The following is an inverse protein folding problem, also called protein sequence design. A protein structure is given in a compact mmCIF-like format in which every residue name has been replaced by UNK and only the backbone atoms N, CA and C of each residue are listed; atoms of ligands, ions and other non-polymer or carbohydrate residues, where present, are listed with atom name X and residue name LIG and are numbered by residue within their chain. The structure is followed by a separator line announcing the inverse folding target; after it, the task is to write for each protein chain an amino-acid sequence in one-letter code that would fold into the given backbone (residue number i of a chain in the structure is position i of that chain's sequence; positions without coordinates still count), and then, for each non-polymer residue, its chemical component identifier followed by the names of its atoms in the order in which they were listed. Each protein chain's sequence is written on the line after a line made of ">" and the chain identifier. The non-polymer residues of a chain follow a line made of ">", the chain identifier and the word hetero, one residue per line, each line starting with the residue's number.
data_IF_108094461796
#
_entry.id   IF_108094461796
#
_cell.length_a   1.000
_cell.length_b   1.000
_cell.length_c   1.000
_cell.angle_alpha   90.00
_cell.angle_beta   90.00
_cell.angle_gamma   90.00
#
_symmetry.space_group_name_H-M   'P 1'
#
loop_
_entity.id
_entity.type
_entity.pdbx_description
1 polymer ?
#
# COMPACT_ATOMS: atom_id res chain seq x y z
N UNK A 1 -17.16 78.18 -18.03
CA UNK A 1 -16.12 77.69 -19.32
C UNK A 1 -15.39 77.18 -18.55
N UNK A 2 -14.88 76.21 -19.09
CA UNK A 2 -15.39 74.82 -19.78
C UNK A 2 -15.02 73.93 -19.20
N UNK A 3 -15.78 72.74 -18.87
CA UNK A 3 -15.49 71.63 -18.82
C UNK A 3 -14.80 70.78 -19.74
N UNK A 4 -13.93 69.96 -19.50
CA UNK A 4 -13.14 69.14 -20.57
C UNK A 4 -12.88 67.21 -19.48
N UNK A 5 -14.21 66.88 -19.88
CA UNK A 5 -13.50 65.17 -19.57
C UNK A 5 -12.66 64.42 -20.23
N UNK A 6 -11.61 64.16 -19.49
CA UNK A 6 -11.03 62.60 -19.83
C UNK A 6 -11.00 61.57 -19.21
N UNK A 7 -11.30 60.94 -20.35
CA UNK A 7 -12.16 59.58 -19.90
C UNK A 7 -10.50 58.60 -20.26
N UNK A 8 -9.93 58.23 -18.90
CA UNK A 8 -8.38 57.83 -18.91
C UNK A 8 -8.98 56.18 -18.44
N UNK A 9 -8.80 55.08 -20.08
CA UNK A 9 -8.95 53.82 -20.25
C UNK A 9 -7.74 53.12 -19.53
N UNK A 10 -7.74 52.62 -18.52
CA UNK A 10 -6.51 52.11 -17.69
C UNK A 10 -6.91 50.51 -18.31
N UNK A 11 -5.72 49.99 -19.36
CA UNK A 11 -5.26 48.88 -19.98
C UNK A 11 -4.63 47.97 -18.87
N UNK A 12 -5.71 46.99 -17.67
CA UNK A 12 -4.64 46.39 -17.14
C UNK A 12 -4.15 45.06 -17.41
N UNK A 13 -2.88 44.83 -17.05
CA UNK A 13 -2.47 43.44 -17.70
C UNK A 13 -2.44 42.42 -16.73
N UNK A 14 -3.36 41.45 -17.24
CA UNK A 14 -3.98 39.98 -16.81
C UNK A 14 -2.22 39.52 -16.67
N UNK A 15 -1.09 39.63 -15.58
CA UNK A 15 -0.08 38.68 -15.92
C UNK A 15 -0.53 37.25 -15.27
N UNK A 16 -0.83 36.03 -15.75
CA UNK A 16 -0.82 34.99 -15.24
C UNK A 16 -0.06 34.52 -14.87
N UNK A 17 -0.23 34.90 -13.65
CA UNK A 17 0.93 33.68 -12.66
C UNK A 17 0.61 32.61 -12.66
N UNK A 18 1.29 31.48 -13.74
CA UNK A 18 1.76 30.25 -13.32
C UNK A 18 2.13 30.01 -12.07
N UNK A 19 1.68 29.62 -11.13
CA UNK A 19 1.92 29.34 -9.70
C UNK A 19 2.21 27.73 -10.23
N UNK A 20 3.47 27.80 -10.28
CA UNK A 20 4.29 26.14 -9.71
C UNK A 20 3.41 26.10 -8.17
N UNK A 21 2.62 25.01 -8.14
CA UNK A 21 2.78 24.89 -6.95
C UNK A 21 3.68 23.93 -6.80
N UNK A 22 3.75 23.89 -5.89
CA UNK A 22 5.44 23.03 -4.98
C UNK A 22 4.91 21.63 -5.10
N UNK A 23 5.40 20.68 -5.72
CA UNK A 23 5.74 19.57 -5.42
C UNK A 23 5.83 19.33 -4.28
N UNK A 24 4.68 18.92 -3.53
CA UNK A 24 5.15 18.48 -2.09
C UNK A 24 6.23 17.23 -1.87
N UNK A 25 7.31 18.18 -1.25
CA UNK A 25 8.37 17.24 -0.73
C UNK A 25 8.00 16.24 -0.58
N UNK A 26 8.07 15.10 -0.52
CA UNK A 26 7.59 13.29 -0.52
C UNK A 26 8.41 13.15 0.86
N UNK A 27 7.63 13.07 1.77
CA UNK A 27 8.27 12.79 2.69
C UNK A 27 9.54 11.42 2.72
N UNK A 28 10.39 11.65 3.21
CA UNK A 28 11.39 10.27 2.87
C UNK A 28 10.81 8.95 3.16
N UNK A 29 11.41 7.81 3.07
CA UNK A 29 11.09 6.48 3.20
C UNK A 29 10.94 6.31 5.06
N UNK A 30 11.30 7.33 5.88
CA UNK A 30 11.13 6.97 7.10
C UNK A 30 9.64 7.01 7.53
N UNK A 31 8.53 7.79 7.62
CA UNK A 31 7.08 7.73 8.04
C UNK A 31 6.76 6.18 7.29
N UNK A 32 7.31 5.66 6.29
CA UNK A 32 6.68 4.64 5.56
C UNK A 32 6.92 3.53 6.69
N UNK A 33 8.12 3.27 6.83
CA UNK A 33 9.23 2.36 7.24
C UNK A 33 8.46 2.10 9.34
N UNK A 34 8.25 3.58 9.66
CA UNK A 34 7.46 3.35 11.07
C UNK A 34 6.68 3.15 10.87
N UNK A 35 5.48 3.03 9.92
CA UNK A 35 4.32 2.57 10.00
C UNK A 35 4.34 1.40 9.53
N UNK A 36 5.21 0.30 8.97
CA UNK A 36 5.57 -1.18 8.53
C UNK A 36 6.41 -1.48 10.39
N UNK A 37 6.74 -1.11 11.06
CA UNK A 37 7.25 -1.16 11.83
C UNK A 37 5.97 -1.04 13.12
N UNK A 38 4.68 -0.33 12.95
CA UNK A 38 3.64 0.10 13.87
C UNK A 38 3.34 -1.14 13.95
N UNK A 39 3.06 -1.57 12.66
CA UNK A 39 1.64 -3.16 11.81
C UNK A 39 2.65 -4.28 12.12
N UNK A 40 4.00 -4.19 12.22
CA UNK A 40 4.85 -5.70 12.81
C UNK A 40 4.77 -5.68 14.13
N UNK A 41 4.87 -4.47 14.88
CA UNK A 41 4.94 -4.48 16.13
C UNK A 41 3.12 -4.53 17.21
N UNK A 42 2.02 -4.21 16.61
CA UNK A 42 1.02 -4.84 16.33
C UNK A 42 0.74 -6.20 16.39
N UNK A 43 0.88 -6.39 15.68
CA UNK A 43 0.71 -7.94 15.07
C UNK A 43 1.82 -8.94 16.34
N UNK A 44 2.75 -8.52 16.45
CA UNK A 44 3.63 -8.52 17.48
C UNK A 44 2.64 -8.42 18.87
N UNK A 45 1.71 -8.13 19.48
CA UNK A 45 1.26 -7.96 20.76
C UNK A 45 0.33 -9.06 20.66
N UNK A 46 -0.87 -9.22 19.73
CA UNK A 46 -1.71 -10.18 19.76
C UNK A 46 -1.08 -11.68 19.82
N UNK A 47 -0.10 -12.10 19.12
CA UNK A 47 0.41 -13.87 19.36
C UNK A 47 0.48 -14.20 20.69
N UNK A 48 0.71 -13.92 21.63
CA UNK A 48 0.97 -13.95 23.04
C UNK A 48 -0.59 -13.87 23.76
N UNK A 49 -1.34 -13.20 22.79
CA UNK A 49 -2.66 -13.18 23.25
C UNK A 49 -3.59 -14.11 22.99
N UNK A 50 -3.36 -14.97 21.60
CA UNK A 50 -3.94 -15.72 20.93
C UNK A 50 -3.27 -17.20 22.00
N UNK A 51 -1.97 -16.86 22.28
CA UNK A 51 -0.96 -18.55 22.63
C UNK A 51 -2.23 -18.38 24.33
N UNK A 52 -2.76 -17.86 24.69
CA UNK A 52 -3.48 -18.15 25.71
C UNK A 52 -4.95 -18.90 25.98
N UNK A 53 -5.14 -19.37 24.38
CA UNK A 53 -6.44 -19.96 23.90
C UNK A 53 -5.99 -21.36 24.25
N UNK A 54 -6.94 -21.88 25.24
CA UNK A 54 -6.99 -23.45 25.43
C UNK A 54 -7.69 -24.08 24.44
N UNK A 55 -8.00 -24.12 22.95
CA UNK A 55 -8.76 -24.67 22.51
C UNK A 55 -8.91 -26.45 22.81
N UNK A 56 -7.95 -26.65 23.21
CA UNK A 56 -8.09 -28.35 23.87
C UNK A 56 -9.26 -28.68 24.88
N UNK A 57 -8.69 -27.54 26.09
CA UNK A 57 -9.76 -27.78 26.75
C UNK A 57 -11.39 -27.50 26.26
N UNK A 58 -11.56 -26.21 25.44
CA UNK A 58 -13.02 -26.29 25.14
C UNK A 58 -13.34 -27.49 24.64
N UNK A 59 -12.78 -28.50 23.27
CA UNK A 59 -12.91 -29.43 22.91
C UNK A 59 -13.25 -30.75 24.25
N UNK A 60 -12.91 -30.48 25.50
CA UNK A 60 -13.20 -31.42 26.05
C UNK A 60 -14.35 -31.03 27.32
N UNK A 61 -14.78 -29.56 26.99
CA UNK A 61 -16.35 -28.96 27.35
C UNK A 61 -17.43 -28.87 26.51
N UNK A 62 -17.01 -29.93 25.15
CA UNK A 62 -18.30 -30.03 24.25
C UNK A 62 -17.58 -29.14 22.80
N UNK A 63 -16.72 -28.06 22.90
CA UNK A 63 -16.76 -27.15 21.36
C UNK A 63 -16.35 -28.18 20.10
N UNK A 64 -16.33 -27.58 19.27
CA UNK A 64 -16.07 -28.41 17.94
C UNK A 64 -14.36 -28.46 17.84
N UNK A 65 -14.16 -29.62 17.53
CA UNK A 65 -12.09 -29.53 16.87
C UNK A 65 -11.68 -28.29 16.15
N UNK A 66 -12.87 -28.12 15.17
CA UNK A 66 -12.48 -26.69 14.24
C UNK A 66 -11.93 -25.17 15.03
N UNK A 67 -12.34 -25.26 16.26
CA UNK A 67 -11.95 -24.17 16.93
C UNK A 67 -9.75 -24.13 17.18
N UNK A 68 -9.31 -25.85 17.53
CA UNK A 68 -8.27 -25.78 17.37
C UNK A 68 -7.14 -25.34 15.76
N UNK A 69 -8.09 -25.36 15.24
CA UNK A 69 -7.59 -25.51 13.47
C UNK A 69 -7.48 -23.83 13.30
N UNK A 70 -9.24 -23.33 13.78
CA UNK A 70 -9.02 -21.69 13.23
C UNK A 70 -8.40 -21.14 14.14
N UNK A 71 -7.50 -21.39 15.49
CA UNK A 71 -6.83 -20.65 16.45
C UNK A 71 -5.54 -21.25 15.82
N UNK A 72 -4.94 -21.85 15.43
CA UNK A 72 -3.58 -22.31 14.84
C UNK A 72 -3.92 -21.32 13.52
N UNK A 73 -4.79 -21.59 12.50
CA UNK A 73 -4.70 -20.74 11.16
C UNK A 73 -4.41 -19.29 11.18
N UNK A 74 -5.69 -18.77 12.04
CA UNK A 74 -4.97 -17.06 12.80
C UNK A 74 -3.74 -16.66 13.52
N UNK A 75 -3.48 -17.85 14.62
CA UNK A 75 -2.23 -17.39 15.36
C UNK A 75 -0.97 -17.48 13.76
N UNK A 76 -0.52 -18.41 12.78
CA UNK A 76 0.06 -18.56 11.52
C UNK A 76 0.08 -17.25 11.11
N UNK A 77 -0.71 -16.70 10.50
CA UNK A 77 -1.31 -15.37 9.71
C UNK A 77 -0.83 -14.39 10.53
N UNK A 78 -0.88 -14.26 11.99
CA UNK A 78 -0.78 -12.89 12.25
C UNK A 78 1.15 -13.33 12.42
N UNK A 79 1.52 -13.91 12.53
CA UNK A 79 3.11 -14.74 12.50
C UNK A 79 3.49 -13.76 10.88
N UNK A 80 2.72 -14.22 10.08
CA UNK A 80 2.99 -13.92 8.58
C UNK A 80 2.75 -12.16 8.44
N UNK A 81 1.87 -12.06 9.05
CA UNK A 81 1.73 -10.17 9.76
C UNK A 81 2.98 -9.54 9.65
N UNK A 82 3.45 -10.21 10.62
CA UNK A 82 4.76 -9.21 11.19
C UNK A 82 6.06 -9.68 10.31
N UNK A 83 5.96 -10.91 9.70
CA UNK A 83 7.20 -10.92 9.23
C UNK A 83 7.17 -10.18 8.32
N UNK A 84 5.67 -9.95 7.05
CA UNK A 84 5.69 -9.58 5.81
C UNK A 84 6.00 -7.78 6.56
N UNK A 85 5.39 -7.21 7.12
CA UNK A 85 5.81 -5.91 7.59
C UNK A 85 7.09 -5.24 8.15
N UNK A 86 7.75 -6.62 8.83
CA UNK A 86 9.61 -6.59 8.63
C UNK A 86 10.26 -6.75 7.33
N UNK A 87 9.70 -7.43 6.40
CA UNK A 87 10.33 -7.70 5.51
C UNK A 87 10.23 -5.66 4.05
N UNK A 88 8.87 -5.26 4.50
CA UNK A 88 8.51 -4.33 3.60
C UNK A 88 9.31 -2.95 4.10
N UNK A 89 10.18 -2.98 5.61
CA UNK A 89 10.68 -2.36 5.80
C UNK A 89 12.26 -2.24 5.36
N UNK A 90 12.49 -3.23 4.26
CA UNK A 90 13.87 -3.44 3.95
C UNK A 90 13.20 -2.75 2.58
N UNK A 91 12.44 -3.10 1.81
CA UNK A 91 11.49 -2.99 0.80
C UNK A 91 10.19 -2.28 0.52
N UNK A 92 10.34 -0.87 0.71
CA UNK A 92 9.23 -0.04 1.23
C UNK A 92 7.62 0.12 0.11
N UNK A 93 8.99 0.15 -0.91
CA UNK A 93 7.86 0.46 -1.98
C UNK A 93 7.63 -1.02 -3.36
N UNK A 94 7.95 -2.33 -2.79
CA UNK A 94 7.52 -3.71 -2.78
C UNK A 94 5.95 -3.88 -2.90
N UNK A 95 5.03 -3.29 -4.36
CA UNK A 95 3.88 -2.91 -4.35
C UNK A 95 3.07 -4.69 -4.28
N UNK A 96 3.57 -5.24 -4.17
CA UNK A 96 3.39 -7.13 -4.76
C UNK A 96 3.05 -7.46 -3.21
N UNK A 97 4.12 -7.29 -2.71
CA UNK A 97 4.60 -7.67 -0.77
C UNK A 97 3.71 -6.75 -0.54
N UNK A 98 3.25 -5.68 -0.80
CA UNK A 98 2.54 -4.79 0.24
C UNK A 98 1.17 -5.30 0.46
N UNK A 99 0.57 -5.43 -0.86
CA UNK A 99 -0.79 -6.05 -0.85
C UNK A 99 -0.32 -7.25 -0.63
N UNK A 100 -0.01 -8.04 -0.97
CA UNK A 100 -0.10 -9.54 -0.26
C UNK A 100 -0.43 -8.99 1.71
N UNK A 101 0.48 -8.37 2.19
CA UNK A 101 0.27 -7.98 3.53
C UNK A 101 -0.94 -7.68 4.35
N UNK A 102 -1.15 -6.50 3.24
CA UNK A 102 -2.68 -5.56 3.50
C UNK A 102 -4.13 -6.45 3.08
N UNK A 103 -3.78 -7.34 2.30
CA UNK A 103 -4.82 -8.92 2.48
C UNK A 103 -4.80 -10.06 3.60
N UNK A 104 -3.83 -9.70 3.76
CA UNK A 104 -3.45 -10.86 4.99
C UNK A 104 -4.06 -10.42 6.41
N UNK A 105 -3.66 -9.28 6.75
CA UNK A 105 -4.20 -8.14 7.74
C UNK A 105 -5.81 -8.16 7.42
N UNK A 106 -6.61 -8.23 6.57
CA UNK A 106 -7.74 -8.07 6.24
C UNK A 106 -8.31 -9.22 6.34
N UNK A 107 -8.03 -10.64 6.28
CA UNK A 107 -7.98 -12.09 6.30
C UNK A 107 -7.89 -12.27 7.44
N UNK A 108 -6.93 -11.65 8.75
CA UNK A 108 -6.63 -11.92 9.81
C UNK A 108 -7.65 -11.53 10.53
N UNK A 109 -8.33 -10.62 10.34
CA UNK A 109 -9.67 -9.63 11.04
C UNK A 109 -11.01 -10.51 10.83
N UNK A 110 -11.11 -10.91 9.77
CA UNK A 110 -12.25 -11.48 9.16
C UNK A 110 -12.21 -12.96 9.57
N UNK A 111 -11.16 -13.39 9.99
CA UNK A 111 -10.85 -14.85 10.61
C UNK A 111 -11.56 -15.10 12.55
N UNK A 112 -10.60 -13.55 12.94
CA UNK A 112 -10.74 -13.49 14.19
C UNK A 112 -12.13 -13.68 15.00
N UNK A 113 -12.77 -13.16 14.65
CA UNK A 113 -14.72 -13.50 15.19
C UNK A 113 -14.98 -14.67 15.81
N UNK A 114 -14.53 -15.51 14.24
CA UNK A 114 -14.99 -17.07 14.84
C UNK A 114 -14.60 -17.42 15.95
N UNK A 115 -13.00 -17.11 15.95
CA UNK A 115 -12.20 -17.98 17.61
C UNK A 115 -12.18 -17.46 18.31
N UNK A 116 -13.17 -15.74 18.18
CA UNK A 116 -12.99 -15.08 19.98
C UNK A 116 -14.80 -15.46 20.50
N UNK A 117 -15.56 -15.72 19.50
CA UNK A 117 -16.71 -16.17 20.03
C UNK A 117 -16.55 -17.63 20.54
N UNK A 118 -15.90 -18.53 20.55
CA UNK A 118 -15.40 -19.94 21.57
C UNK A 118 -14.85 -19.05 22.93
N UNK A 119 -13.42 -18.17 22.30
CA UNK A 119 -13.37 -18.00 23.74
C UNK A 119 -14.05 -17.32 24.94
N UNK A 120 -15.34 -16.53 24.32
CA UNK A 120 -16.31 -16.28 24.88
C UNK A 120 -17.12 -16.81 25.85
N UNK A 121 -17.29 -18.05 25.03
CA UNK A 121 -18.12 -19.54 25.16
C UNK A 121 -17.61 -20.05 26.10
N UNK A 122 -16.46 -20.18 26.65
CA UNK A 122 -15.42 -21.78 26.61
C UNK A 122 -14.47 -21.23 27.80
N UNK A 123 -14.23 -19.89 27.66
CA UNK A 123 -12.85 -19.66 28.84
C UNK A 123 -12.76 -18.86 29.22
N UNK A 124 -12.68 -16.97 28.64
CA UNK A 124 -12.60 -16.29 29.52
C UNK A 124 -13.45 -14.75 28.29
N UNK A 125 -14.59 -14.30 28.62
CA UNK A 125 -15.07 -13.17 27.95
C UNK A 125 -14.22 -11.86 28.25
N UNK A 126 -13.45 -11.65 29.23
CA UNK A 126 -12.95 -10.55 29.63
C UNK A 126 -11.83 -10.62 28.26
N UNK A 127 -10.90 -11.99 27.95
CA UNK A 127 -9.80 -11.90 27.24
C UNK A 127 -10.44 -11.58 25.70
N UNK A 128 -11.45 -12.16 25.61
CA UNK A 128 -12.20 -11.96 24.34
C UNK A 128 -12.23 -10.43 23.70
N UNK A 129 -12.65 -9.70 24.44
CA UNK A 129 -12.87 -8.46 24.58
C UNK A 129 -11.68 -7.70 24.53
N UNK A 130 -10.35 -8.03 25.11
CA UNK A 130 -9.46 -7.13 25.32
C UNK A 130 -8.76 -7.70 24.00
N UNK A 131 -8.48 -8.87 23.62
CA UNK A 131 -8.52 -8.76 22.14
C UNK A 131 -8.52 -8.56 21.54
N UNK A 132 -10.32 -8.14 21.06
CA UNK A 132 -11.22 -6.95 20.06
C UNK A 132 -10.50 -5.48 20.10
N UNK A 133 -10.57 -5.24 21.18
CA UNK A 133 -9.71 -4.10 21.59
C UNK A 133 -8.61 -3.98 20.85
N UNK A 134 -7.81 -4.88 21.08
CA UNK A 134 -6.10 -4.56 20.59
C UNK A 134 -6.22 -4.98 18.96
N UNK A 135 -7.10 -5.71 18.67
CA UNK A 135 -6.79 -6.15 17.23
C UNK A 135 -7.53 -4.31 16.83
N UNK A 136 -8.24 -3.84 16.97
CA UNK A 136 -8.99 -2.61 16.44
C UNK A 136 -8.35 -1.45 16.65
N UNK A 137 -7.04 -1.56 16.91
CA UNK A 137 -5.85 -0.14 17.12
C UNK A 137 -5.18 0.03 15.60
N UNK A 138 -5.03 -1.13 15.20
CA UNK A 138 -4.07 -0.93 13.77
C UNK A 138 -5.20 -0.57 12.31
N UNK A 139 -6.39 0.18 12.95
CA UNK A 139 -7.41 0.35 11.47
C UNK A 139 -6.77 1.40 10.90
N UNK A 140 -6.39 2.59 11.64
CA UNK A 140 -5.60 3.87 11.35
C UNK A 140 -4.50 3.53 10.59
N UNK A 141 -3.82 2.71 10.55
CA UNK A 141 -1.92 1.94 10.20
C UNK A 141 -2.38 1.50 9.17
N UNK A 142 -3.80 0.86 8.74
CA UNK A 142 -4.29 0.18 7.74
C UNK A 142 -4.97 0.98 6.56
N UNK A 143 -5.52 1.85 7.41
CA UNK A 143 -5.67 3.24 5.96
C UNK A 143 -4.98 2.97 5.31
N UNK A 144 -3.41 4.00 6.34
CA UNK A 144 -2.09 5.12 5.96
C UNK A 144 -1.91 3.76 5.20
N UNK A 145 -1.37 1.78 4.79
CA UNK A 145 -0.80 1.59 4.08
C UNK A 145 -1.88 1.50 3.07
N UNK A 146 -3.27 1.52 2.84
CA UNK A 146 -3.95 1.50 1.55
C UNK A 146 -3.21 2.76 0.98
N UNK A 147 -3.20 3.88 1.40
CA UNK A 147 -3.11 5.03 0.64
C UNK A 147 -1.95 5.03 0.38
N UNK A 148 -0.57 4.59 1.10
CA UNK A 148 0.82 4.09 0.33
C UNK A 148 0.96 3.27 -0.28
N UNK A 149 0.19 1.92 -0.99
CA UNK A 149 -0.27 1.21 -1.84
C UNK A 149 -0.75 1.81 -3.11
N UNK A 150 -1.88 2.46 -3.05
CA UNK A 150 -2.19 3.52 -4.10
C UNK A 150 -1.20 4.56 -4.49
N UNK A 151 -0.76 4.78 -4.16
CA UNK A 151 0.37 5.94 -4.32
C UNK A 151 1.55 5.65 -4.69
N UNK A 152 2.16 4.23 -4.23
CA UNK A 152 3.30 3.59 -4.96
C UNK A 152 2.19 3.01 -6.55
N UNK A 153 1.32 2.39 -6.80
CA UNK A 153 1.02 2.01 -7.76
C UNK A 153 0.55 3.62 -8.99
N UNK A 154 0.11 4.19 -8.36
CA UNK A 154 -0.19 5.72 -9.45
C UNK A 154 1.19 6.43 -9.61
N UNK A 155 2.31 6.26 -9.14
CA UNK A 155 3.29 6.44 -9.37
C UNK A 155 4.39 5.35 -10.84
N UNK A 156 4.12 4.33 -10.16
CA UNK A 156 4.11 3.21 -11.18
C UNK A 156 3.50 3.47 -12.37
N UNK A 157 2.37 3.76 -12.81
CA UNK A 157 1.34 4.25 -13.87
C UNK A 157 2.55 5.02 -14.58
N UNK A 158 2.69 6.29 -14.09
CA UNK A 158 3.48 7.36 -14.64
C UNK A 158 4.89 7.05 -15.17
N UNK A 159 5.37 6.01 -14.35
CA UNK A 159 6.97 5.78 -14.61
C UNK A 159 6.60 5.07 -16.27
N UNK A 160 5.37 4.11 -16.14
CA UNK A 160 5.33 3.04 -17.59
C UNK A 160 5.14 4.05 -19.02
N UNK A 161 4.06 5.45 -18.45
CA UNK A 161 3.66 6.52 -19.25
C UNK A 161 4.62 6.94 -19.72
N UNK A 162 6.04 7.39 -19.34
CA UNK A 162 6.97 7.69 -19.51
C UNK A 162 7.95 6.99 -20.42
N UNK A 163 8.17 5.38 -19.67
CA UNK A 163 8.99 4.53 -20.78
C UNK A 163 8.13 4.32 -22.00
N UNK A 164 6.75 4.67 -21.92
CA UNK A 164 6.37 3.86 -23.28
C UNK A 164 6.24 5.07 -24.58
N UNK A 165 6.50 6.46 -24.11
CA UNK A 165 6.56 7.83 -24.64
C UNK A 165 7.51 7.83 -25.46
N UNK A 166 8.89 7.15 -24.55
CA UNK A 166 10.59 7.43 -25.11
C UNK A 166 10.60 5.90 -25.96
N UNK A 167 9.45 4.58 -26.27
CA UNK A 167 9.55 3.55 -26.94
C UNK A 167 9.28 3.74 -28.06
N UNK A 168 7.76 4.95 -28.23
CA UNK A 168 7.64 5.28 -29.43
C UNK A 168 8.32 6.20 -30.07
N UNK A 169 9.00 7.16 -29.40
CA UNK A 169 9.87 8.11 -30.03
C UNK A 169 10.97 7.32 -30.98
N UNK A 170 11.61 6.33 -30.01
CA UNK A 170 12.62 5.62 -30.48
C UNK A 170 12.42 4.43 -31.83
N UNK A 171 11.21 4.05 -31.57
CA UNK A 171 10.27 3.22 -32.92
C UNK A 171 10.40 4.18 -33.99
N UNK A 172 9.83 5.60 -33.83
CA UNK A 172 10.01 6.39 -34.71
C UNK A 172 11.07 7.24 -35.65
N UNK A 173 12.43 6.94 -34.79
CA UNK A 173 13.91 7.31 -35.38
C UNK A 173 14.18 6.61 -36.12
N UNK A 174 14.20 5.27 -35.70
CA UNK A 174 14.20 4.08 -36.77
C UNK A 174 13.64 4.05 -37.72
N UNK A 175 12.39 4.09 -38.07
CA UNK A 175 11.63 4.29 -39.46
C UNK A 175 12.27 5.02 -39.96
N UNK A 176 12.34 6.40 -39.81
CA UNK A 176 13.65 7.58 -40.18
C UNK A 176 14.03 6.99 -40.41
N UNK A 177 15.10 5.88 -40.24
CA UNK A 177 16.93 5.90 -40.71
C UNK A 177 16.63 5.67 -41.87
N UNK A 178 17.36 6.94 -43.23
CA UNK A 178 17.78 5.93 -44.39
C UNK A 178 18.39 4.79 -44.98
N UNK A 179 17.40 4.03 -45.40
CA UNK A 179 18.30 2.44 -45.90
C UNK A 179 19.29 3.27 -46.63
N UNK A 180 20.57 2.18 -46.41
CA UNK A 180 22.00 2.40 -46.59
C UNK A 180 22.02 1.86 -48.33
N UNK A 181 22.83 3.18 -48.85
CA UNK A 181 22.58 2.90 -50.72
C UNK A 181 23.32 1.55 -51.15
N UNK A 182 22.29 1.14 -52.37
CA UNK A 182 23.28 -0.22 -52.33
C UNK A 182 24.39 -0.34 -52.89
N UNK A 183 25.20 -1.12 -52.41
CA UNK A 183 26.86 -1.13 -52.70
C UNK A 183 27.06 -1.70 -54.04
N UNK A 184 27.88 -0.78 -54.89
CA UNK A 184 28.09 -0.84 -56.76
C UNK A 184 28.33 -2.64 -56.80
N UNK A 185 27.85 -2.96 -58.13
CA UNK A 185 27.66 -4.08 -58.11
C UNK A 185 28.99 -4.20 -58.87
N UNK A 186 30.15 -4.56 -58.50
CA UNK A 186 31.44 -4.72 -58.85
C UNK A 186 31.39 -5.47 -60.37
N UNK A 187 31.38 -5.48 -61.24
CA UNK A 187 31.47 -6.49 -63.05
C UNK A 187 32.69 -6.68 -62.79
N UNK A 188 32.82 -7.94 -62.45
CA UNK A 188 34.29 -8.81 -63.09
C UNK A 188 34.94 -8.98 -64.25
N UNK A 189 35.57 -8.73 -65.19
CA UNK A 189 35.73 -8.86 -66.72
C UNK A 189 36.17 -10.27 -66.71
#
# INVERSE_FOLDING_TARGET
>A
MRLRLLLSLSLAPVLSIFAQQPIAAIPGDEPTIALYSRLAEHAGRLIPMLAQMKTEVWVAKGASETYVQQTTSVTVQLEAVQQDMRSLQQHPDALQEGMKALFRVQAFHRSLDSVLSGLRRYQNPALADLIVSVAGEDTPDLQQLENHLVEIAAQKDKEYTVVEREAQRCRGMIIREPVPAPRPIRKIP
#
